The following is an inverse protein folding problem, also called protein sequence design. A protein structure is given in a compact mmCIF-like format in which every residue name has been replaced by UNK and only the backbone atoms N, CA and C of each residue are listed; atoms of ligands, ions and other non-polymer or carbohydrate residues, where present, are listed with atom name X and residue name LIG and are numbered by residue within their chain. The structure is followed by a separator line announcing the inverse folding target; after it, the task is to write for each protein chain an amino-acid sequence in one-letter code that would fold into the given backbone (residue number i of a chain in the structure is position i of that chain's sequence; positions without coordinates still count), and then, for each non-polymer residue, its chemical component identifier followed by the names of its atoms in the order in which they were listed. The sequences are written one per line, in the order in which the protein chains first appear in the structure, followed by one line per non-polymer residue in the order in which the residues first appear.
data_IF_552559129805
#
_entry.id   IF_552559129805
#
_cell.length_a   1.000
_cell.length_b   1.000
_cell.length_c   1.000
_cell.angle_alpha   90.00
_cell.angle_beta   90.00
_cell.angle_gamma   90.00
#
_symmetry.space_group_name_H-M   'P 1'
#
loop_
_entity.id
_entity.type
_entity.pdbx_description
1 polymer ?
#
# COMPACT_ATOMS: atom_id res chain seq x y z
N UNK A 1 -10.16 -0.05 -16.64
CA UNK A 1 -10.33 0.48 -16.66
C UNK A 1 -10.67 1.27 -17.50
N UNK A 2 -12.26 1.90 -17.49
CA UNK A 2 -12.21 2.72 -18.97
C UNK A 2 -11.82 4.13 -19.11
N UNK A 3 -11.15 4.56 -19.69
CA UNK A 3 -10.53 6.08 -19.83
C UNK A 3 -11.34 7.18 -19.80
N UNK A 4 -12.86 6.73 -20.36
CA UNK A 4 -13.61 7.75 -19.83
C UNK A 4 -14.05 8.15 -18.59
N UNK A 5 -13.85 7.21 -17.49
CA UNK A 5 -14.30 7.29 -16.11
C UNK A 5 -13.50 8.30 -15.37
N UNK A 6 -12.10 8.00 -16.21
CA UNK A 6 -11.22 9.58 -15.71
C UNK A 6 -11.91 10.63 -15.63
N UNK A 7 -12.42 11.38 -16.36
CA UNK A 7 -13.27 12.52 -16.07
C UNK A 7 -14.04 12.67 -15.18
N UNK A 8 -14.99 11.63 -14.45
CA UNK A 8 -15.95 11.76 -13.82
C UNK A 8 -14.95 11.69 -12.69
N UNK A 9 -13.79 11.05 -12.30
CA UNK A 9 -12.58 11.23 -11.17
C UNK A 9 -12.50 13.06 -11.33
N UNK A 10 -12.25 13.33 -12.14
CA UNK A 10 -11.44 14.85 -12.22
C UNK A 10 -12.55 15.84 -11.95
N UNK A 11 -13.89 15.44 -12.43
CA UNK A 11 -14.95 16.32 -12.53
C UNK A 11 -15.34 16.50 -10.39
N UNK A 12 -15.24 15.39 -9.88
CA UNK A 12 -15.60 14.63 -8.91
C UNK A 12 -14.40 15.59 -8.10
N UNK A 13 -13.26 15.70 -7.87
CA UNK A 13 -12.38 16.64 -7.42
C UNK A 13 -12.58 17.69 -7.73
N UNK A 14 -12.66 18.47 -8.52
CA UNK A 14 -12.94 19.91 -9.05
C UNK A 14 -14.01 20.33 -7.88
N UNK A 15 -15.03 19.39 -8.13
CA UNK A 15 -16.53 19.85 -7.28
C UNK A 15 -15.84 19.83 -5.87
N UNK A 16 -15.45 19.25 -5.48
CA UNK A 16 -14.93 18.90 -4.18
C UNK A 16 -14.26 19.82 -3.39
N UNK A 17 -13.32 20.09 -4.46
CA UNK A 17 -12.33 21.36 -4.29
C UNK A 17 -13.29 23.06 -4.01
N UNK A 18 -13.71 22.62 -5.33
CA UNK A 18 -15.10 24.24 -5.39
C UNK A 18 -15.52 24.45 -3.73
N UNK A 19 -15.89 23.64 -3.50
CA UNK A 19 -16.96 23.11 -2.07
C UNK A 19 -15.72 23.82 -1.31
N UNK A 20 -15.29 23.51 -0.97
CA UNK A 20 -14.07 23.50 0.29
C UNK A 20 -13.92 25.20 0.03
N UNK A 21 -13.58 25.85 -1.23
CA UNK A 21 -13.26 27.06 -1.26
C UNK A 21 -14.63 27.95 -0.71
N UNK A 22 -15.61 27.17 -1.17
CA UNK A 22 -16.79 28.16 -0.79
C UNK A 22 -17.16 28.08 0.68
N UNK A 23 -16.61 27.02 1.31
CA UNK A 23 -17.22 26.95 2.57
C UNK A 23 -15.94 27.56 3.72
N UNK A 24 -14.77 27.85 2.70
CA UNK A 24 -13.81 28.30 3.58
C UNK A 24 -13.10 26.80 4.37
N UNK A 25 -13.29 26.26 3.96
CA UNK A 25 -12.57 24.75 4.38
C UNK A 25 -11.10 24.55 4.05
N UNK A 26 -10.67 23.11 4.74
CA UNK A 26 -9.60 22.36 4.75
C UNK A 26 -8.72 21.80 5.64
N UNK A 27 -7.90 21.10 5.38
CA UNK A 27 -7.01 20.16 5.74
C UNK A 27 -5.90 20.87 6.85
N UNK A 28 -5.96 20.38 7.99
CA UNK A 28 -4.28 20.42 8.26
C UNK A 28 -3.02 19.87 7.64
N UNK A 29 -2.92 18.79 7.25
CA UNK A 29 -2.22 17.98 6.58
C UNK A 29 -3.15 17.27 5.65
N UNK A 30 -2.13 17.10 4.69
CA UNK A 30 -2.10 15.87 3.60
C UNK A 30 -2.92 14.44 4.19
N UNK A 31 -4.15 14.04 4.18
CA UNK A 31 -5.09 12.86 4.53
C UNK A 31 -4.68 11.73 3.45
N UNK A 32 -4.40 10.93 4.46
CA UNK A 32 -3.82 9.06 3.59
C UNK A 32 -4.46 8.75 3.07
N UNK A 33 -4.39 8.77 1.32
CA UNK A 33 -5.70 7.98 1.00
C UNK A 33 -6.51 7.13 1.04
N UNK A 34 -8.05 7.30 0.95
CA UNK A 34 -8.82 5.86 1.15
C UNK A 34 -9.35 6.06 2.58
N UNK A 35 -9.48 7.08 2.85
CA UNK A 35 -10.07 7.04 4.17
C UNK A 35 -10.63 8.35 5.05
N UNK A 36 -12.01 8.23 5.03
CA UNK A 36 -12.69 9.18 5.59
C UNK A 36 -12.48 10.07 7.04
N UNK A 37 -12.10 8.52 7.76
CA UNK A 37 -11.67 9.12 8.91
C UNK A 37 -10.56 10.24 9.19
N UNK A 38 -9.64 9.70 8.26
CA UNK A 38 -8.05 10.51 7.89
C UNK A 38 -8.80 12.28 7.84
N UNK A 39 -9.41 12.20 6.90
CA UNK A 39 -10.31 13.61 6.63
C UNK A 39 -10.79 14.28 7.57
N UNK A 40 -11.67 13.52 8.53
CA UNK A 40 -11.97 14.00 9.53
C UNK A 40 -11.23 14.30 11.19
N UNK A 41 -10.31 13.45 11.05
CA UNK A 41 -8.78 13.69 12.03
C UNK A 41 -8.24 15.10 11.48
N UNK A 42 -7.82 15.10 10.98
CA UNK A 42 -6.88 16.71 10.26
C UNK A 42 -7.98 17.53 9.53
N UNK A 43 -9.00 17.41 9.90
CA UNK A 43 -10.35 18.52 9.69
C UNK A 43 -10.25 19.88 11.02
N UNK A 44 -9.40 21.15 10.77
CA UNK A 44 -9.50 22.04 11.75
C UNK A 44 -10.94 21.99 12.70
N UNK A 45 -10.66 22.71 13.99
CA UNK A 45 -11.75 22.62 14.57
C UNK A 45 -12.77 23.76 13.86
N UNK A 46 -13.91 23.01 13.88
CA UNK A 46 -15.29 24.43 12.81
C UNK A 46 -15.78 24.18 11.35
N UNK A 47 -14.43 23.37 11.01
CA UNK A 47 -14.68 23.09 9.40
C UNK A 47 -15.34 21.82 8.95
N UNK A 48 -15.58 21.30 9.87
CA UNK A 48 -16.17 19.73 9.58
C UNK A 48 -17.18 19.54 8.66
N UNK A 49 -18.04 20.74 8.93
CA UNK A 49 -19.44 20.60 8.12
C UNK A 49 -18.63 20.66 6.80
N UNK A 50 -18.04 21.89 6.41
CA UNK A 50 -17.11 21.86 4.87
C UNK A 50 -16.71 20.68 4.30
N UNK A 51 -15.43 20.14 5.20
CA UNK A 51 -15.36 18.14 4.89
C UNK A 51 -16.45 17.72 4.68
N UNK A 52 -16.99 17.36 5.47
CA UNK A 52 -18.31 16.63 5.41
C UNK A 52 -18.98 17.32 3.54
N UNK A 53 -18.96 17.84 3.77
CA UNK A 53 -20.19 18.23 2.38
C UNK A 53 -19.70 18.41 0.69
N UNK A 54 -17.68 19.01 1.19
CA UNK A 54 -17.16 19.00 -0.17
C UNK A 54 -17.09 17.27 -0.60
N UNK A 55 -16.85 16.33 0.49
CA UNK A 55 -16.64 15.36 0.13
C UNK A 55 -17.60 14.33 -0.74
N UNK A 56 -18.91 14.63 0.54
CA UNK A 56 -20.10 14.54 -0.20
C UNK A 56 -20.74 14.72 -1.76
N UNK A 57 -20.26 16.24 -2.23
CA UNK A 57 -20.40 16.84 -3.26
C UNK A 57 -19.52 15.83 -4.19
N UNK A 58 -18.41 15.73 -4.05
CA UNK A 58 -17.32 15.24 -5.10
C UNK A 58 -17.67 13.56 -5.29
N UNK A 59 -18.38 13.00 -4.58
CA UNK A 59 -18.71 11.13 -4.51
C UNK A 59 -20.23 11.90 -5.43
N UNK A 60 -21.07 12.90 -5.04
CA UNK A 60 -22.27 12.76 -5.97
C UNK A 60 -21.61 13.17 -7.23
N UNK A 61 -21.04 14.18 -7.75
CA UNK A 61 -20.87 14.51 -8.92
C UNK A 61 -19.89 13.39 -9.66
N UNK A 62 -19.03 12.51 -8.93
CA UNK A 62 -18.60 11.37 -9.59
C UNK A 62 -19.74 10.41 -9.85
N UNK A 63 -20.40 10.04 -9.32
CA UNK A 63 -21.20 8.91 -9.14
C UNK A 63 -22.37 9.14 -10.27
N UNK A 64 -22.61 10.97 -10.54
CA UNK A 64 -23.84 11.01 -11.43
C UNK A 64 -23.62 10.86 -12.52
N UNK A 65 -21.94 11.37 -13.30
CA UNK A 65 -21.11 11.38 -14.55
C UNK A 65 -21.01 10.06 -15.13
N UNK A 66 -20.53 9.06 -13.70
CA UNK A 66 -20.12 7.70 -13.72
C UNK A 66 -20.84 7.00 -14.39
N UNK A 67 -22.80 7.68 -13.62
CA UNK A 67 -23.54 6.30 -13.86
C UNK A 67 -24.27 6.91 -15.35
N UNK A 68 -24.16 8.45 -15.52
CA UNK A 68 -24.51 8.48 -16.98
C UNK A 68 -23.65 7.90 -18.22
N UNK A 69 -22.27 8.13 -17.87
CA UNK A 69 -21.53 7.11 -18.77
C UNK A 69 -21.78 5.65 -19.30
N UNK A 70 -22.04 5.17 -18.35
CA UNK A 70 -22.54 3.49 -17.97
C UNK A 70 -23.87 3.25 -18.28
N UNK A 71 -24.66 4.15 -18.18
CA UNK A 71 -25.90 4.77 -18.86
C UNK A 71 -25.98 4.34 -20.33
N UNK A 72 -25.05 5.10 -20.86
CA UNK A 72 -25.09 5.42 -22.37
C UNK A 72 -24.38 4.13 -23.19
N UNK A 73 -23.23 3.85 -22.29
CA UNK A 73 -22.85 2.33 -22.63
C UNK A 73 -23.44 1.66 -23.00
N UNK A 74 -24.43 1.21 -21.75
CA UNK A 74 -25.47 0.19 -21.72
C UNK A 74 -25.87 0.04 -22.76
N UNK A 75 -26.60 0.53 -23.60
CA UNK A 75 -27.17 0.89 -24.68
C UNK A 75 -26.46 0.14 -25.88
N UNK A 76 -24.89 0.43 -26.06
CA UNK A 76 -24.25 -0.22 -27.09
C UNK A 76 -23.69 -1.68 -26.96
N UNK A 77 -23.54 -2.20 -25.40
CA UNK A 77 -22.67 -3.45 -25.11
C UNK A 77 -23.39 -4.55 -24.26
N UNK A 78 -24.28 -4.79 -24.48
CA UNK A 78 -24.98 -5.94 -23.87
C UNK A 78 -23.84 -7.44 -23.69
N UNK A 79 -23.53 -7.34 -22.43
CA UNK A 79 -22.27 -8.67 -21.91
C UNK A 79 -21.43 -7.77 -21.24
N UNK A 80 -21.01 -7.96 -20.00
CA UNK A 80 -19.90 -8.40 -19.32
C UNK A 80 -20.37 -8.19 -17.69
N UNK A 81 -20.83 -9.34 -17.06
CA UNK A 81 -20.89 -9.53 -15.79
C UNK A 81 -19.46 -9.49 -14.83
N UNK A 82 -18.60 -9.62 -15.65
CA UNK A 82 -17.17 -9.70 -15.09
C UNK A 82 -16.21 -8.63 -14.76
N UNK A 83 -16.71 -7.51 -15.15
CA UNK A 83 -15.58 -6.46 -14.83
C UNK A 83 -16.04 -5.99 -13.37
N UNK A 84 -17.38 -6.56 -13.01
CA UNK A 84 -17.42 -6.07 -11.53
C UNK A 84 -16.96 -6.16 -10.59
N UNK A 85 -16.62 -7.73 -10.71
CA UNK A 85 -15.62 -9.06 -9.73
C UNK A 85 -14.11 -8.40 -10.08
N UNK A 86 -13.64 -7.92 -11.12
CA UNK A 86 -12.06 -7.62 -11.48
C UNK A 86 -11.77 -6.44 -10.87
N UNK A 87 -12.99 -5.26 -10.64
CA UNK A 87 -12.85 -4.28 -9.72
C UNK A 87 -12.99 -4.55 -8.71
N UNK A 88 -13.52 -5.59 -7.74
CA UNK A 88 -13.57 -5.29 -6.50
C UNK A 88 -12.12 -6.47 -5.66
N UNK A 89 -11.24 -6.73 -6.97
CA UNK A 89 -10.09 -7.35 -6.84
C UNK A 89 -9.35 -6.03 -6.71
N UNK A 90 -8.86 -5.28 -7.63
CA UNK A 90 -8.05 -4.04 -7.81
C UNK A 90 -8.51 -3.95 -6.71
N UNK A 91 -9.80 -3.26 -6.06
CA UNK A 91 -9.86 -2.39 -4.92
C UNK A 91 -9.21 -3.30 -3.45
N UNK A 92 -9.35 -4.68 -3.80
CA UNK A 92 -8.93 -5.72 -2.47
C UNK A 92 -7.07 -5.63 -2.42
N UNK A 93 -6.55 -5.38 -3.79
CA UNK A 93 -5.43 -4.71 -3.95
C UNK A 93 -4.77 -3.88 -3.80
N UNK A 94 -5.14 -3.00 -3.61
CA UNK A 94 -4.97 -0.98 -2.89
C UNK A 94 -4.86 -0.81 -1.77
N UNK A 95 -5.94 -2.26 -1.02
CA UNK A 95 -5.70 -2.38 0.29
C UNK A 95 -4.71 -3.32 0.76
N UNK A 96 -3.73 -4.28 0.39
CA UNK A 96 -2.95 -4.94 0.48
C UNK A 96 -1.52 -4.58 0.77
N UNK A 97 -1.15 -2.96 0.42
CA UNK A 97 0.00 -2.88 0.94
C UNK A 97 0.39 -2.39 1.83
N UNK A 98 -0.40 -3.00 2.61
CA UNK A 98 -0.19 -2.60 4.02
C UNK A 98 -0.59 -4.24 4.64
N UNK A 99 -1.19 -5.22 3.97
CA UNK A 99 -1.79 -6.57 4.56
C UNK A 99 -1.07 -8.10 3.91
N UNK A 100 0.05 -7.89 3.57
CA UNK A 100 0.71 -9.53 3.65
C UNK A 100 0.38 -9.97 4.87
N UNK A 101 -0.17 -11.20 4.77
CA UNK A 101 -0.15 -11.83 6.25
C UNK A 101 0.91 -12.65 6.42
N UNK A 102 1.65 -11.46 7.19
CA UNK A 102 2.91 -11.35 8.41
C UNK A 102 2.37 -13.11 9.34
N UNK A 103 1.54 -13.45 9.17
CA UNK A 103 1.23 -14.81 10.39
C UNK A 103 1.60 -15.74 10.42
N UNK A 104 1.92 -16.12 8.65
CA UNK A 104 3.14 -18.03 8.57
C UNK A 104 4.58 -17.22 8.09
N UNK A 105 4.68 -16.21 8.33
CA UNK A 105 6.33 -16.04 7.90
C UNK A 105 7.14 -16.39 8.54
N UNK A 106 8.16 -17.62 8.28
CA UNK A 106 8.98 -18.69 8.86
C UNK A 106 10.38 -18.32 8.41
N UNK A 107 10.69 -17.79 7.32
CA UNK A 107 11.86 -17.30 6.39
C UNK A 107 12.08 -15.98 5.61
N UNK A 108 13.11 -15.19 6.00
CA UNK A 108 13.57 -13.90 5.75
C UNK A 108 15.20 -13.90 5.25
N UNK A 109 14.74 -13.74 3.64
CA UNK A 109 16.27 -13.46 3.11
C UNK A 109 16.50 -12.00 3.03
N UNK A 110 17.73 -11.77 3.19
CA UNK A 110 18.18 -10.53 3.07
C UNK A 110 19.13 -10.64 1.80
N UNK A 111 19.16 -9.64 1.05
CA UNK A 111 19.97 -9.86 -0.45
C UNK A 111 20.40 -8.92 -0.56
N UNK A 112 22.11 -9.29 -1.49
CA UNK A 112 22.70 -7.89 -2.07
C UNK A 112 23.57 -8.28 -3.19
N UNK A 113 23.81 -8.07 -3.31
CA UNK A 113 24.64 -8.32 -5.45
C UNK A 113 25.72 -9.31 -4.80
N UNK A 114 26.49 -9.38 -4.14
CA UNK A 114 27.27 -9.91 -3.62
C UNK A 114 26.97 -11.20 -2.18
N UNK A 115 26.29 -11.09 -1.81
CA UNK A 115 25.86 -11.62 -0.82
C UNK A 115 26.76 -11.98 0.92
N UNK A 116 27.63 -11.30 0.53
CA UNK A 116 28.56 -11.04 2.02
C UNK A 116 28.91 -9.86 2.41
N UNK A 117 28.26 -8.75 2.42
CA UNK A 117 28.87 -7.50 2.86
C UNK A 117 27.60 -6.81 3.91
N UNK A 118 27.02 -5.96 3.50
CA UNK A 118 26.05 -5.38 4.39
C UNK A 118 24.25 -6.21 4.77
N UNK A 119 24.31 -7.02 3.66
CA UNK A 119 23.07 -7.82 4.08
C UNK A 119 23.67 -9.15 5.24
N UNK A 120 24.90 -9.40 5.19
CA UNK A 120 24.76 -10.76 6.24
C UNK A 120 25.10 -9.58 7.89
N UNK A 121 25.56 -8.20 7.89
CA UNK A 121 25.25 -7.47 9.07
C UNK A 121 23.99 -7.17 9.41
N UNK A 122 23.20 -7.11 8.38
CA UNK A 122 21.77 -7.02 8.81
C UNK A 122 21.20 -8.23 8.99
N UNK A 123 21.40 -9.05 8.30
CA UNK A 123 20.60 -10.29 8.79
C UNK A 123 20.80 -10.94 9.76
N UNK A 124 22.46 -10.55 10.67
CA UNK A 124 22.60 -11.31 11.34
C UNK A 124 21.91 -10.19 13.22
N UNK A 125 22.01 -8.87 13.03
CA UNK A 125 21.46 -8.26 13.62
C UNK A 125 19.87 -8.16 13.68
N UNK A 126 19.10 -8.32 12.87
CA UNK A 126 17.77 -8.44 12.47
C UNK A 126 17.56 -9.41 13.43
N UNK A 127 17.86 -11.02 12.79
CA UNK A 127 18.09 -12.10 13.31
C UNK A 127 18.05 -12.21 15.21
N UNK A 128 18.94 -11.64 15.61
CA UNK A 128 19.33 -11.65 17.28
C UNK A 128 18.28 -10.85 17.26
N UNK A 129 17.71 -9.70 16.64
CA UNK A 129 16.54 -8.98 17.41
C UNK A 129 15.19 -9.68 17.70
N UNK A 130 15.01 -10.75 16.66
CA UNK A 130 14.21 -11.29 16.46
C UNK A 130 13.74 -12.26 17.53
N UNK A 131 14.98 -13.25 17.90
CA UNK A 131 15.59 -14.31 18.28
C UNK A 131 15.13 -13.61 20.65
N UNK A 132 15.57 -12.12 20.91
CA UNK A 132 15.66 -11.66 22.05
C UNK A 132 13.60 -11.30 22.08
N UNK A 133 12.87 -11.15 20.95
CA UNK A 133 11.19 -11.01 21.30
C UNK A 133 10.65 -12.53 21.36
N UNK A 134 11.48 -13.81 20.98
CA UNK A 134 11.22 -14.81 21.44
C UNK A 134 10.39 -15.24 20.29
N UNK A 135 10.62 -14.48 18.68
CA UNK A 135 10.10 -14.69 17.20
C UNK A 135 11.21 -16.18 17.18
N UNK A 136 10.45 -17.52 16.47
CA UNK A 136 11.55 -19.02 15.87
C UNK A 136 11.64 -18.44 14.52
N UNK A 137 11.90 -17.51 13.58
CA UNK A 137 12.02 -16.95 12.75
C UNK A 137 13.27 -17.21 11.72
N UNK A 138 13.43 -17.85 10.93
CA UNK A 138 14.70 -18.62 10.36
C UNK A 138 15.41 -17.06 9.00
N UNK A 139 16.34 -15.77 9.50
CA UNK A 139 16.47 -15.09 8.81
C UNK A 139 18.22 -15.65 8.17
N UNK A 140 18.22 -15.45 6.79
CA UNK A 140 19.71 -15.96 5.87
C UNK A 140 19.80 -14.82 5.07
N UNK A 141 20.72 -14.72 4.91
CA UNK A 141 21.31 -13.79 3.93
C UNK A 141 22.35 -14.38 2.59
N UNK A 142 21.86 -13.87 0.93
CA UNK A 142 22.22 -14.60 -0.03
C UNK A 142 22.47 -13.42 -1.04
N UNK A 143 23.24 -14.30 -1.86
CA UNK A 143 23.65 -13.56 -3.31
C UNK A 143 21.84 -13.25 -3.86
N UNK A 144 21.81 -12.34 -5.08
CA UNK A 144 20.65 -11.96 -6.11
C UNK A 144 20.18 -13.31 -6.93
N UNK A 145 21.53 -13.71 -7.37
CA UNK A 145 21.17 -14.58 -7.97
C UNK A 145 20.54 -16.08 -6.94
N UNK A 146 21.25 -16.32 -5.88
CA UNK A 146 20.86 -17.33 -5.10
C UNK A 146 19.92 -17.15 -4.08
N UNK A 147 18.99 -16.53 -4.50
CA UNK A 147 17.55 -15.76 -3.44
C UNK A 147 16.57 -17.52 -3.30
N UNK A 148 16.74 -18.25 -2.21
CA UNK A 148 16.02 -19.62 -2.36
C UNK A 148 14.08 -19.38 -2.68
N UNK A 149 13.62 -20.51 -3.30
CA UNK A 149 12.32 -20.67 -3.42
C UNK A 149 11.30 -20.78 -2.72
N UNK A 150 12.07 -21.00 -0.84
CA UNK A 150 11.39 -21.45 0.03
C UNK A 150 11.34 -19.60 1.01
N UNK A 151 11.99 -18.78 0.69
CA UNK A 151 12.14 -17.39 1.63
C UNK A 151 9.96 -17.00 1.40
N UNK A 152 9.76 -16.77 2.49
CA UNK A 152 8.32 -15.69 2.80
C UNK A 152 8.77 -14.11 2.62
N UNK A 153 9.93 -13.71 2.92
CA UNK A 153 9.96 -12.06 2.70
C UNK A 153 11.49 -11.94 2.24
N UNK A 154 11.68 -11.22 1.11
CA UNK A 154 13.02 -10.52 0.44
C UNK A 154 13.11 -9.13 0.99
N UNK A 155 14.35 -8.91 1.69
CA UNK A 155 14.67 -7.46 2.57
C UNK A 155 16.18 -7.42 1.58
N UNK A 156 15.87 -6.54 0.58
CA UNK A 156 16.73 -5.81 -0.40
C UNK A 156 17.01 -4.22 -0.09
N UNK A 157 17.95 -3.29 -0.81
CA UNK A 157 18.53 -2.33 -0.60
C UNK A 157 17.35 -1.73 -2.29
N UNK A 158 17.15 -0.64 -1.50
CA UNK A 158 16.29 0.34 -3.14
C UNK A 158 17.18 0.05 -4.44
N UNK A 159 17.93 0.73 -4.41
CA UNK A 159 19.13 0.52 -5.74
C UNK A 159 19.10 -0.98 -6.54
N UNK A 160 19.10 -2.09 -5.70
CA UNK A 160 18.70 -3.07 -6.50
C UNK A 160 17.17 -4.10 -6.53
N UNK A 161 16.48 -3.36 -6.09
CA UNK A 161 14.61 -3.71 -6.27
C UNK A 161 14.59 -4.04 -7.87
N UNK A 162 15.12 -3.69 -9.07
CA UNK A 162 15.27 -4.14 -10.26
C UNK A 162 15.53 -5.60 -10.95
N UNK A 163 16.76 -5.90 -10.08
CA UNK A 163 17.62 -6.99 -10.24
C UNK A 163 16.85 -8.07 -9.14
N UNK A 164 16.19 -7.49 -8.29
CA UNK A 164 15.41 -8.77 -7.05
C UNK A 164 14.35 -9.03 -8.10
N UNK A 165 13.10 -8.16 -8.52
CA UNK A 165 12.28 -8.45 -9.36
C UNK A 165 12.32 -9.48 -10.38
N UNK A 166 13.75 -9.65 -10.75
CA UNK A 166 13.34 -10.69 -11.96
C UNK A 166 14.05 -12.07 -12.19
N UNK A 167 13.96 -12.19 -10.70
CA UNK A 167 14.40 -13.42 -10.03
C UNK A 167 13.66 -13.65 -9.36
N UNK A 168 13.09 -13.11 -8.72
CA UNK A 168 11.87 -13.34 -7.71
C UNK A 168 10.62 -12.67 -7.67
N UNK A 169 9.46 -13.55 -7.42
CA UNK A 169 8.17 -12.93 -7.52
C UNK A 169 7.79 -12.89 -6.16
N UNK A 170 8.48 -12.54 -4.89
CA UNK A 170 8.49 -12.61 -3.27
C UNK A 170 7.47 -11.30 -3.14
N UNK A 171 7.22 -11.46 -1.74
CA UNK A 171 7.47 -9.80 -1.41
C UNK A 171 8.60 -9.09 -0.92
N UNK A 172 8.73 -8.02 -1.79
CA UNK A 172 10.26 -7.36 -1.23
C UNK A 172 10.05 -6.34 -0.42
N UNK A 173 10.67 -6.12 0.46
CA UNK A 173 10.68 -5.06 1.12
C UNK A 173 11.67 -4.14 1.10
N UNK A 174 11.77 -2.88 0.35
CA UNK A 174 12.77 -2.12 0.13
C UNK A 174 13.80 -1.07 1.07
N UNK A 175 14.86 -1.37 1.39
CA UNK A 175 15.68 -0.88 2.55
C UNK A 175 16.61 0.43 2.00
N UNK A 176 16.70 1.60 2.70
CA UNK A 176 18.13 2.66 2.41
C UNK A 176 18.85 2.15 3.14
N UNK A 177 19.20 1.27 4.41
CA UNK A 177 20.51 1.30 4.85
C UNK A 177 19.58 -0.23 5.56
N UNK A 178 20.95 -1.05 5.73
CA UNK A 178 20.90 -2.58 6.64
C UNK A 178 21.04 -2.42 7.87
N UNK A 179 21.41 -1.41 8.69
CA UNK A 179 21.27 -1.15 9.99
C UNK A 179 20.79 0.23 10.08
N UNK A 180 19.48 0.05 11.33
CA UNK A 180 18.95 1.17 11.71
C UNK A 180 18.05 1.98 10.60
N UNK A 181 17.77 1.06 9.56
CA UNK A 181 16.50 1.86 8.69
C UNK A 181 15.09 1.50 9.37
N UNK A 182 14.27 2.59 9.59
CA UNK A 182 12.96 3.08 9.66
C UNK A 182 12.30 1.74 9.80
N UNK A 183 12.01 0.87 8.02
CA UNK A 183 11.07 0.24 7.48
C UNK A 183 11.48 -1.06 8.16
N UNK A 184 13.03 -1.40 8.96
CA UNK A 184 13.66 -2.51 9.00
C UNK A 184 12.56 -2.90 11.18
N UNK A 185 12.67 -1.43 11.25
CA UNK A 185 11.59 -0.87 13.02
C UNK A 185 10.44 -1.57 12.48
N UNK A 186 10.06 -0.99 11.50
CA UNK A 186 8.37 -1.16 11.06
C UNK A 186 8.53 -3.06 10.60
N UNK A 187 8.89 -3.41 10.01
CA UNK A 187 8.72 -4.80 9.90
C UNK A 187 8.84 -5.91 11.00
N UNK A 188 10.04 -5.54 12.06
CA UNK A 188 10.11 -6.21 13.29
C UNK A 188 8.59 -6.02 14.45
N UNK A 189 8.78 -4.67 14.01
CA UNK A 189 6.98 -4.22 14.94
C UNK A 189 5.83 -5.20 14.39
N UNK A 190 5.68 -5.24 13.59
CA UNK A 190 4.60 -5.68 12.75
C UNK A 190 4.86 -7.71 13.26
N UNK A 191 5.77 -8.16 12.39
CA UNK A 191 6.23 -9.33 12.99
C UNK A 191 5.55 -9.91 14.63
N UNK A 192 6.39 -9.35 15.42
CA UNK A 192 5.95 -8.82 16.75
C UNK A 192 4.27 -9.07 16.96
N UNK A 193 3.68 -8.14 16.51
CA UNK A 193 2.24 -8.12 16.34
C UNK A 193 1.24 -8.93 16.21
N UNK A 194 1.78 -9.53 15.33
CA UNK A 194 0.97 -10.96 14.72
C UNK A 194 1.18 -12.21 15.37
N UNK A 195 2.66 -12.33 15.85
CA UNK A 195 2.87 -13.72 16.32
C UNK A 195 2.42 -13.64 18.13
N UNK A 196 1.63 -12.35 18.63
CA UNK A 196 1.73 -12.68 20.14
C UNK A 196 0.07 -12.89 20.47
N UNK A 197 -0.64 -13.19 18.39
CA UNK A 197 -2.07 -13.80 18.64
C UNK A 197 -2.08 -15.05 18.72
#
# INVERSE_FOLDING_TARGET
MKPLTIIAMIAGGMSGTWMFNLLDGGLVAGPSPGSIFAYLALTPKGSFLATIAGVTVGTLVSFAITSLILKMEKTVETESDDEFAQSANAVKAMKQEGAFSLSRVKRIAFVCDAGMGSSAMGATTFRKRLEKAGLAIEVKHYAIENVPADADIVVTHASLEGRVKRVTDKPLILINNYIGDPKLDTLFNQLTAEHKH
#
